data_IF_151530208862
#
_entry.id   IF_151530208862
#
_cell.length_a   1.000
_cell.length_b   1.000
_cell.length_c   1.000
_cell.angle_alpha   90.00
_cell.angle_beta   90.00
_cell.angle_gamma   90.00
#
_symmetry.space_group_name_H-M   'P 1'
#
loop_
_entity.id
_entity.type
_entity.pdbx_description
1 polymer ?
#
# COMPACT_ATOMS: atom_id res chain seq x y z
N UNK A 1 1.74 10.14 -0.99
CA UNK A 1 2.21 8.31 -1.36
C UNK A 1 1.69 7.87 -0.60
N UNK A 2 1.00 6.69 -1.27
CA UNK A 2 0.10 5.65 -0.01
C UNK A 2 0.98 4.03 0.19
N UNK A 3 1.16 3.65 1.14
CA UNK A 3 1.63 2.12 1.58
C UNK A 3 0.56 1.07 2.32
N UNK A 4 0.19 -0.02 1.58
CA UNK A 4 -0.29 -0.76 2.46
C UNK A 4 0.39 -2.31 2.34
N UNK A 5 0.14 -3.10 3.57
CA UNK A 5 1.02 -4.06 3.66
C UNK A 5 0.18 -5.46 3.65
N UNK A 6 0.41 -6.47 3.00
CA UNK A 6 0.06 -7.93 3.52
C UNK A 6 0.96 -8.72 4.29
N UNK A 7 0.80 -9.05 5.33
CA UNK A 7 1.41 -9.70 6.81
C UNK A 7 1.58 -11.25 6.52
N UNK A 8 2.29 -11.90 5.39
CA UNK A 8 1.89 -13.93 5.32
C UNK A 8 2.86 -13.98 6.49
N UNK A 9 3.06 -15.46 6.46
CA UNK A 9 3.68 -16.15 7.56
C UNK A 9 5.61 -15.89 7.57
N UNK A 10 5.90 -16.16 5.90
CA UNK A 10 7.45 -16.02 5.82
C UNK A 10 7.69 -14.61 5.31
N UNK A 11 7.04 -13.76 5.11
CA UNK A 11 6.78 -12.47 4.37
C UNK A 11 6.07 -11.08 4.37
N UNK A 12 6.15 -10.15 4.29
CA UNK A 12 5.67 -8.69 4.27
C UNK A 12 5.57 -8.82 2.67
N UNK A 13 4.84 -8.62 1.86
CA UNK A 13 4.32 -7.64 0.93
C UNK A 13 3.70 -5.82 0.83
N UNK A 14 4.05 -5.16 0.27
CA UNK A 14 4.17 -4.15 -0.15
C UNK A 14 3.36 -3.39 -1.26
N UNK A 15 2.13 -3.33 -0.76
CA UNK A 15 1.41 -2.56 -2.43
C UNK A 15 1.75 -1.23 -2.60
N UNK A 16 1.91 -0.01 -2.97
CA UNK A 16 2.21 1.39 -2.92
C UNK A 16 1.54 1.84 -3.91
N UNK A 17 1.33 3.26 -3.35
CA UNK A 17 1.05 4.36 -5.06
C UNK A 17 1.57 5.36 -4.90
N UNK A 18 2.24 6.17 -5.68
CA UNK A 18 2.93 6.84 -5.25
C UNK A 18 2.76 7.76 -7.04
N UNK A 19 2.18 9.26 -6.80
CA UNK A 19 2.01 10.16 -7.49
C UNK A 19 3.26 10.99 -8.08
N UNK A 20 3.47 11.36 -9.40
CA UNK A 20 4.23 12.43 -9.45
C UNK A 20 4.69 13.43 -9.11
N UNK A 21 5.72 13.81 -9.10
CA UNK A 21 5.79 15.01 -8.60
C UNK A 21 5.20 16.47 -9.22
N UNK A 22 4.40 16.71 -10.35
CA UNK A 22 3.31 17.58 -10.67
C UNK A 22 2.02 17.06 -11.22
N UNK A 23 1.56 15.80 -10.06
CA UNK A 23 0.04 15.45 -10.00
C UNK A 23 -0.27 16.11 -8.95
N UNK A 24 -1.71 16.22 -9.16
CA UNK A 24 -2.57 17.28 -8.36
C UNK A 24 -3.71 16.17 -7.68
N UNK A 25 -2.99 15.08 -7.18
CA UNK A 25 -3.53 13.84 -6.48
C UNK A 25 -3.78 13.92 -5.36
N UNK A 26 -4.67 13.80 -4.78
CA UNK A 26 -4.96 14.17 -3.63
C UNK A 26 -5.10 12.90 -2.71
N UNK A 27 -4.52 12.47 -2.18
CA UNK A 27 -4.36 10.71 -1.24
C UNK A 27 -5.56 10.76 0.08
N UNK A 28 -5.78 12.43 0.35
CA UNK A 28 -6.62 12.00 1.58
C UNK A 28 -8.00 12.39 1.23
N UNK A 29 -8.76 12.45 0.17
CA UNK A 29 -9.91 12.42 -0.27
C UNK A 29 -10.35 10.76 -0.99
N UNK A 30 -10.69 10.34 -0.19
CA UNK A 30 -11.41 9.07 -0.49
C UNK A 30 -12.14 8.54 -1.23
N UNK A 31 -12.49 9.51 -2.24
CA UNK A 31 -13.27 9.25 -3.85
C UNK A 31 -12.65 9.70 -4.46
N UNK A 32 -11.47 10.39 -4.58
CA UNK A 32 -9.98 10.26 -5.36
C UNK A 32 -9.69 9.15 -5.47
N UNK A 33 -9.15 8.02 -4.38
CA UNK A 33 -8.57 7.48 -4.07
C UNK A 33 -9.16 5.90 -5.28
N UNK A 34 -11.08 5.94 -5.15
CA UNK A 34 -11.97 5.03 -5.73
C UNK A 34 -11.59 5.01 -7.50
N UNK A 35 -11.63 6.79 -7.52
CA UNK A 35 -11.32 6.95 -8.75
C UNK A 35 -10.23 6.76 -9.66
N UNK A 36 -9.13 6.82 -8.73
CA UNK A 36 -7.74 6.37 -9.25
C UNK A 36 -7.93 5.32 -9.22
N UNK A 37 -8.35 4.19 -8.63
CA UNK A 37 -8.59 2.54 -8.41
C UNK A 37 -9.40 2.09 -9.49
N UNK A 38 -10.39 2.90 -10.07
CA UNK A 38 -10.93 2.48 -11.22
C UNK A 38 -10.42 3.16 -12.77
N UNK A 39 -9.60 3.75 -12.98
CA UNK A 39 -9.01 4.58 -13.65
C UNK A 39 -8.30 5.22 -13.34
N UNK A 40 -6.59 4.41 -13.54
CA UNK A 40 -5.37 4.73 -13.24
C UNK A 40 -5.07 5.88 -13.84
N UNK A 41 -4.81 6.97 -13.36
CA UNK A 41 -4.26 8.47 -14.08
C UNK A 41 -2.70 7.68 -14.54
N UNK A 42 -2.52 8.51 -15.66
CA UNK A 42 -1.19 8.45 -16.01
C UNK A 42 0.23 8.60 -15.12
N UNK A 43 -0.59 9.81 -14.14
CA UNK A 43 0.47 10.33 -13.55
C UNK A 43 0.73 9.81 -12.22
N UNK A 44 -0.14 8.56 -11.85
CA UNK A 44 0.15 7.55 -10.79
C UNK A 44 0.48 6.64 -10.92
N UNK A 45 1.45 5.60 -10.16
CA UNK A 45 2.48 4.43 -10.22
C UNK A 45 2.05 3.52 -9.20
N UNK A 46 1.42 2.45 -9.41
CA UNK A 46 1.29 1.18 -8.68
C UNK A 46 2.43 0.77 -8.94
N UNK A 47 2.90 0.07 -6.97
CA UNK A 47 4.04 -0.88 -7.52
C UNK A 47 3.76 -1.69 -6.02
N UNK A 48 4.73 -2.84 -6.54
CA UNK A 48 4.38 -3.81 -5.48
C UNK A 48 5.81 -4.32 -5.11
N UNK A 49 6.16 -4.42 -3.76
CA UNK A 49 7.45 -5.21 -3.49
C UNK A 49 7.41 -5.92 -2.05
N UNK A 50 8.63 -7.26 -1.92
CA UNK A 50 8.26 -7.97 -1.27
C UNK A 50 9.78 -7.85 -0.17
N UNK A 51 9.60 -8.65 1.29
CA UNK A 51 10.24 -7.92 2.72
C UNK A 51 10.21 -9.50 2.78
N UNK A 52 11.44 -10.63 3.10
CA UNK A 52 11.38 -11.68 3.87
C UNK A 52 11.71 -10.99 5.51
N UNK A 53 10.65 -11.71 6.44
CA UNK A 53 11.27 -11.67 7.77
C UNK A 53 12.85 -11.51 8.20
N UNK A 54 13.37 -11.22 8.59
CA UNK A 54 14.90 -10.48 9.24
C UNK A 54 14.99 -10.86 10.74
N UNK A 55 13.60 -11.17 11.60
CA UNK A 55 13.74 -11.61 12.88
C UNK A 55 12.10 -12.30 13.59
N UNK A 56 12.26 -12.44 14.05
CA UNK A 56 10.50 -13.13 14.54
C UNK A 56 9.43 -12.20 14.35
N UNK A 57 8.67 -12.76 13.37
CA UNK A 57 7.57 -11.73 12.71
C UNK A 57 6.68 -11.27 13.50
N UNK A 58 6.19 -11.81 14.68
CA UNK A 58 5.91 -10.49 16.11
C UNK A 58 6.66 -9.54 16.07
N UNK A 59 7.73 -9.56 16.39
CA UNK A 59 8.74 -8.45 16.05
C UNK A 59 8.79 -7.54 15.20
N UNK A 60 8.65 -7.37 14.08
CA UNK A 60 9.15 -7.02 12.74
C UNK A 60 7.66 -6.11 12.52
N UNK A 61 6.01 -7.53 12.89
CA UNK A 61 4.99 -6.33 13.12
C UNK A 61 4.79 -5.39 14.31
N UNK A 62 5.58 -5.64 15.42
CA UNK A 62 5.16 -4.60 16.48
C UNK A 62 6.19 -3.75 15.89
N UNK A 63 7.23 -3.20 15.58
CA UNK A 63 8.09 -2.21 14.91
C UNK A 63 6.79 -1.53 14.05
N UNK A 64 6.62 -2.23 13.01
CA UNK A 64 5.67 -1.71 12.07
C UNK A 64 4.59 -0.70 12.96
N UNK A 65 3.63 -1.38 13.41
CA UNK A 65 2.71 -0.94 14.38
C UNK A 65 3.34 0.17 14.95
N UNK A 66 3.99 0.39 15.86
CA UNK A 66 5.53 1.14 16.56
C UNK A 66 5.38 2.52 16.07
N UNK A 67 5.91 1.77 14.63
CA UNK A 67 6.65 3.31 12.97
C UNK A 67 5.00 4.11 13.06
N UNK A 68 3.75 3.50 13.35
CA UNK A 68 2.87 4.11 12.59
C UNK A 68 1.47 3.52 11.48
N UNK A 69 1.94 2.32 11.45
CA UNK A 69 1.02 0.94 10.50
C UNK A 69 0.23 1.21 11.56
N UNK A 70 -1.16 1.19 11.17
CA UNK A 70 -2.21 1.05 11.28
C UNK A 70 -2.73 -0.90 10.92
N UNK A 71 -3.65 -1.54 11.71
CA UNK A 71 -4.29 -2.62 11.33
C UNK A 71 -5.54 -2.12 10.72
N UNK A 72 -5.71 -2.67 9.38
CA UNK A 72 -7.16 -1.94 8.12
C UNK A 72 -7.84 -3.58 7.99
N UNK A 73 -9.13 -3.49 7.83
CA UNK A 73 -9.38 -4.11 6.78
C UNK A 73 -9.12 -4.84 5.25
N UNK A 74 -7.94 -4.08 4.90
CA UNK A 74 -7.38 -4.95 3.75
C UNK A 74 -8.06 -4.69 2.48
N UNK A 75 -9.03 -4.04 2.39
CA UNK A 75 -10.07 -3.16 1.00
C UNK A 75 -9.03 -2.33 -0.31
N UNK A 76 -8.22 -2.01 0.38
CA UNK A 76 -7.39 -0.96 -0.36
C UNK A 76 -6.32 -1.63 -0.74
N UNK A 77 -5.94 -2.34 -0.06
CA UNK A 77 -4.55 -3.89 -0.43
C UNK A 77 -5.52 -4.48 -1.59
N UNK A 78 -6.17 -5.15 -1.68
CA UNK A 78 -6.78 -5.92 -2.46
C UNK A 78 -7.33 -4.53 -3.74
N UNK A 79 -7.88 -4.07 -3.42
CA UNK A 79 -8.23 -3.00 -4.57
C UNK A 79 -6.85 -2.51 -5.38
N UNK A 80 -5.42 -2.23 -4.52
CA UNK A 80 -4.55 -1.97 -5.94
C UNK A 80 -3.65 -3.13 -6.16
N UNK A 81 -3.70 -4.54 -5.65
CA UNK A 81 -3.88 -5.50 -6.35
C UNK A 81 -4.24 -6.18 -7.23
N UNK A 82 -5.46 -5.52 -8.22
CA UNK A 82 -6.42 -5.84 -9.24
C UNK A 82 -5.79 -5.05 -10.21
N UNK A 83 -5.30 -3.73 -9.89
CA UNK A 83 -4.81 -2.66 -10.66
C UNK A 83 -3.68 -3.12 -11.27
N UNK A 84 -2.59 -3.98 -10.85
CA UNK A 84 -1.21 -3.99 -10.83
C UNK A 84 -1.40 -5.46 -11.70
N UNK A 85 -2.61 -5.95 -12.03
CA UNK A 85 -2.46 -7.08 -12.85
C UNK A 85 -3.92 -7.10 -14.07
#
# INVERSE_FOLDING_TARGET
MIHTFQCLEEKIILVGMQADENSSADFLDQSYIQTALANPPDDIRVYTTEKKYNKERSRELFDMISNGCVISDGKLFKTLCLVLN
#
